data_IF_821937889977
#
_entry.id   IF_821937889977
#
_cell.length_a   1.000
_cell.length_b   1.000
_cell.length_c   1.000
_cell.angle_alpha   90.00
_cell.angle_beta   90.00
_cell.angle_gamma   90.00
#
_symmetry.space_group_name_H-M   'P 1'
#
loop_
_entity.id
_entity.type
_entity.pdbx_description
1 polymer ?
#
# COMPACT_ATOMS: atom_id res chain seq x y z
N UNK A 1 -20.25 -7.79 -9.79
CA UNK A 1 -19.34 -8.53 -8.66
C UNK A 1 -18.09 -8.58 -9.12
N UNK A 2 -16.89 -8.33 -8.69
CA UNK A 2 -15.44 -8.74 -8.34
C UNK A 2 -15.22 -9.85 -8.66
N UNK A 3 -15.54 -10.95 -10.17
CA UNK A 3 -15.03 -12.37 -10.44
C UNK A 3 -14.06 -12.35 -10.59
N UNK A 4 -13.02 -11.59 -10.19
CA UNK A 4 -11.19 -11.92 -11.08
C UNK A 4 -10.51 -11.67 -9.57
N UNK A 5 -10.05 -12.20 -8.36
CA UNK A 5 -9.16 -11.82 -7.49
C UNK A 5 -8.49 -13.15 -7.21
N UNK A 6 -6.95 -12.87 -7.17
CA UNK A 6 -6.07 -13.60 -6.67
C UNK A 6 -6.04 -14.06 -5.29
N UNK A 7 -6.10 -14.57 -4.30
CA UNK A 7 -5.19 -14.37 -2.96
C UNK A 7 -3.96 -15.60 -2.86
N UNK A 8 -3.26 -14.51 -2.42
CA UNK A 8 -1.56 -14.48 -2.36
C UNK A 8 -1.69 -14.64 -1.08
N UNK A 9 -0.60 -15.55 -0.57
CA UNK A 9 -0.40 -15.48 0.91
C UNK A 9 1.38 -15.45 1.22
N UNK A 10 1.73 -14.59 2.13
CA UNK A 10 2.65 -13.75 1.87
C UNK A 10 3.85 -14.20 3.84
N UNK A 11 4.53 -14.38 3.40
CA UNK A 11 5.28 -14.71 4.85
C UNK A 11 5.36 -16.24 5.53
N UNK A 12 5.95 -16.61 6.33
CA UNK A 12 5.76 -17.44 7.33
C UNK A 12 4.24 -17.32 8.29
N UNK A 13 3.63 -16.06 8.43
CA UNK A 13 2.02 -16.46 8.87
C UNK A 13 1.31 -16.22 7.90
N UNK A 14 2.13 -16.58 6.57
CA UNK A 14 0.89 -16.65 5.33
C UNK A 14 -0.30 -15.49 5.45
N UNK A 15 0.28 -14.55 5.63
CA UNK A 15 -0.72 -13.35 5.47
C UNK A 15 -1.67 -13.56 4.41
N UNK A 16 -2.75 -13.45 4.15
CA UNK A 16 -3.25 -13.07 2.92
C UNK A 16 -3.38 -11.82 2.40
N UNK A 17 -3.12 -11.50 0.94
CA UNK A 17 -3.19 -10.51 -0.05
C UNK A 17 -3.60 -11.16 -1.18
N UNK A 18 -4.88 -9.52 -1.43
CA UNK A 18 -5.83 -9.99 -2.38
C UNK A 18 -5.60 -8.90 -3.39
N UNK A 19 -5.43 -9.81 -4.71
CA UNK A 19 -4.85 -9.29 -6.32
C UNK A 19 -6.10 -9.03 -6.96
N UNK A 20 -6.25 -7.70 -7.72
CA UNK A 20 -7.64 -8.08 -8.39
C UNK A 20 -7.18 -7.48 -9.60
N UNK A 21 -6.97 -7.85 -10.83
CA UNK A 21 -7.03 -7.25 -12.27
C UNK A 21 -8.37 -6.72 -12.51
N UNK A 22 -7.73 -5.92 -13.47
CA UNK A 22 -9.13 -4.83 -14.19
C UNK A 22 -9.97 -4.94 -13.10
N UNK A 23 -9.59 -3.76 -12.18
CA UNK A 23 -10.55 -3.39 -11.00
C UNK A 23 -11.78 -2.32 -11.17
N UNK A 24 -11.47 -1.46 -12.15
CA UNK A 24 -12.39 -0.92 -12.37
C UNK A 24 -12.63 -1.06 -13.60
N UNK A 25 -14.24 -0.85 -14.83
CA UNK A 25 -14.35 -1.30 -15.99
C UNK A 25 -14.19 0.11 -16.76
N UNK A 26 -13.82 1.53 -16.66
CA UNK A 26 -13.06 2.04 -17.10
C UNK A 26 -11.44 3.10 -16.66
N UNK A 27 -10.87 2.09 -16.51
CA UNK A 27 -9.53 3.33 -15.90
C UNK A 27 -9.53 4.16 -16.61
N UNK A 28 -9.26 4.44 -17.93
CA UNK A 28 -8.75 5.30 -18.71
C UNK A 28 -9.68 6.95 -18.68
N UNK A 29 -10.85 6.38 -18.40
CA UNK A 29 -11.90 7.50 -18.30
C UNK A 29 -11.36 8.52 -16.89
N UNK A 30 -11.50 7.05 -15.85
CA UNK A 30 -10.71 7.84 -14.49
C UNK A 30 -9.41 8.30 -14.57
N UNK A 31 -8.32 8.27 -14.72
CA UNK A 31 -7.38 8.74 -15.41
C UNK A 31 -7.20 10.11 -16.15
N UNK A 32 -7.79 10.10 -17.20
CA UNK A 32 -8.57 11.42 -17.65
C UNK A 32 -9.09 12.50 -16.67
N UNK A 33 -10.29 11.81 -15.93
CA UNK A 33 -10.85 12.65 -15.09
C UNK A 33 -9.77 13.57 -14.09
N UNK A 34 -8.29 12.65 -13.79
CA UNK A 34 -8.08 12.89 -12.49
C UNK A 34 -7.07 13.92 -13.01
N UNK A 35 -6.29 13.79 -14.29
CA UNK A 35 -5.32 14.82 -15.23
C UNK A 35 -6.14 16.11 -15.49
N UNK A 36 -7.30 16.02 -15.88
CA UNK A 36 -8.40 17.37 -15.97
C UNK A 36 -8.69 18.33 -14.77
N UNK A 37 -8.62 17.66 -13.63
CA UNK A 37 -9.79 18.35 -12.48
C UNK A 37 -8.51 17.84 -11.25
N UNK A 38 -7.91 17.24 -10.88
CA UNK A 38 -7.36 17.00 -9.59
C UNK A 38 -5.99 17.78 -9.51
N UNK A 39 -5.91 18.56 -8.50
CA UNK A 39 -4.53 18.89 -8.30
C UNK A 39 -3.73 18.43 -6.94
N UNK A 40 -2.27 18.25 -7.40
CA UNK A 40 -1.67 17.13 -6.11
C UNK A 40 -0.76 18.35 -5.21
N UNK A 41 -0.62 17.87 -4.29
CA UNK A 41 0.21 18.83 -3.40
C UNK A 41 0.71 18.38 -2.21
N UNK A 42 1.95 18.16 -1.72
CA UNK A 42 2.58 17.86 -0.82
C UNK A 42 1.79 18.44 0.59
N UNK A 43 1.40 17.28 1.73
CA UNK A 43 0.76 17.45 2.85
C UNK A 43 2.33 17.47 3.64
N UNK A 44 1.82 18.70 4.66
CA UNK A 44 2.68 18.16 5.55
C UNK A 44 2.54 17.37 7.08
N UNK A 45 3.43 17.18 7.47
CA UNK A 45 3.38 15.84 8.63
C UNK A 45 3.37 14.48 8.08
N UNK A 46 2.61 14.53 6.79
CA UNK A 46 2.53 13.11 5.41
C UNK A 46 3.96 12.47 5.10
N UNK A 47 4.41 11.69 5.91
CA UNK A 47 5.44 10.62 5.70
C UNK A 47 5.61 10.08 3.61
N UNK A 48 3.97 10.06 3.18
CA UNK A 48 4.42 9.71 1.80
C UNK A 48 5.17 10.65 0.74
N UNK A 49 6.06 9.51 0.04
CA UNK A 49 6.98 10.43 -1.00
C UNK A 49 6.22 11.11 -1.97
N UNK A 50 5.80 11.53 -1.81
CA UNK A 50 5.01 12.61 -3.02
C UNK A 50 4.55 13.59 -2.92
N UNK A 51 3.12 13.53 -3.72
CA UNK A 51 1.79 14.14 -3.59
C UNK A 51 0.82 13.85 -3.87
N UNK A 52 -0.24 14.20 -2.95
CA UNK A 52 -1.91 13.14 -2.99
C UNK A 52 -3.27 14.91 -3.41
N UNK A 53 -3.83 14.09 -3.71
CA UNK A 53 -5.30 14.42 -4.01
C UNK A 53 -6.41 14.17 -3.66
N UNK A 54 -7.67 14.43 -3.75
CA UNK A 54 -8.73 13.80 -3.03
C UNK A 54 -9.13 12.81 -4.44
N UNK A 55 -9.60 12.13 -3.83
CA UNK A 55 -10.24 11.36 -4.77
C UNK A 55 -11.62 12.09 -5.88
N UNK A 56 -11.75 11.39 -6.73
CA UNK A 56 -13.36 11.75 -7.79
C UNK A 56 -14.31 11.18 -7.41
N UNK A 57 -15.30 11.57 -6.69
CA UNK A 57 -16.60 11.34 -6.43
C UNK A 57 -17.01 9.43 -6.61
N UNK A 58 -17.33 9.80 -8.15
CA UNK A 58 -17.25 8.20 -8.85
C UNK A 58 -16.34 7.08 -8.09
N UNK A 59 -15.32 6.92 -8.02
CA UNK A 59 -14.41 6.49 -7.54
C UNK A 59 -14.99 5.57 -6.12
N UNK A 60 -14.92 6.39 -5.38
CA UNK A 60 -15.86 6.73 -3.60
C UNK A 60 -16.86 5.76 -4.06
N UNK A 61 -17.73 6.04 -4.86
CA UNK A 61 -18.89 5.28 -5.01
C UNK A 61 -19.00 3.70 -5.41
N UNK A 62 -17.94 3.48 -6.14
CA UNK A 62 -17.30 1.70 -7.22
C UNK A 62 -16.73 1.75 -5.79
N UNK A 63 -15.70 1.98 -5.19
CA UNK A 63 -15.23 1.15 -3.48
C UNK A 63 -16.41 0.63 -2.84
N UNK A 64 -17.22 1.79 -2.46
CA UNK A 64 -18.50 1.39 -1.75
C UNK A 64 -19.37 0.24 -2.11
N UNK A 65 -19.39 -0.12 -3.70
CA UNK A 65 -19.98 -1.19 -4.11
C UNK A 65 -19.53 -2.27 -4.25
N UNK A 66 -18.10 -2.01 -4.64
CA UNK A 66 -17.23 -3.39 -4.97
C UNK A 66 -16.54 -4.00 -3.74
N UNK A 67 -16.25 -3.42 -2.71
CA UNK A 67 -15.34 -4.26 -1.59
C UNK A 67 -16.00 -4.58 -0.76
N UNK A 68 -17.58 -4.45 -0.20
CA UNK A 68 -18.23 -5.05 0.71
C UNK A 68 -18.46 -6.46 -0.31
N UNK A 69 -18.94 -6.11 -1.40
CA UNK A 69 -19.16 -7.70 -2.11
C UNK A 69 -17.99 -8.49 -2.05
N UNK A 70 -17.13 -7.90 -2.46
CA UNK A 70 -15.61 -8.33 -2.58
C UNK A 70 -15.13 -9.37 -1.02
N UNK A 71 -15.12 -8.75 0.35
CA UNK A 71 -15.11 -9.33 1.41
C UNK A 71 -16.33 -10.45 2.02
N UNK A 72 -17.68 -9.73 1.61
CA UNK A 72 -18.59 -11.00 1.59
C UNK A 72 -18.32 -12.45 0.50
N UNK A 73 -17.34 -11.85 -0.03
CA UNK A 73 -17.16 -13.40 -0.84
C UNK A 73 -15.84 -14.27 -0.63
N UNK A 74 -14.54 -13.23 -0.12
CA UNK A 74 -13.98 -13.92 1.00
C UNK A 74 -14.12 -14.63 2.23
N UNK A 75 -15.28 -13.89 3.03
CA UNK A 75 -15.41 -14.43 4.24
C UNK A 75 -15.92 -16.14 3.74
N UNK A 76 -17.38 -16.21 2.99
CA UNK A 76 -17.95 -17.02 2.47
C UNK A 76 -17.15 -18.26 1.89
N UNK A 77 -15.64 -18.04 1.35
CA UNK A 77 -14.89 -19.11 1.09
C UNK A 77 -13.62 -19.39 2.02
N UNK A 78 -13.66 -18.57 3.56
CA UNK A 78 -12.97 -19.21 4.71
C UNK A 78 -11.31 -18.64 3.99
N UNK A 79 -11.11 -17.34 3.35
CA UNK A 79 -10.01 -17.10 2.77
C UNK A 79 -9.52 -16.27 3.66
N UNK A 80 -10.58 -15.63 4.85
CA UNK A 80 -10.37 -14.13 5.44
C UNK A 80 -10.05 -14.84 7.17
N UNK A 81 -9.94 -16.65 7.24
CA UNK A 81 -10.15 -16.26 8.80
C UNK A 81 -8.81 -15.60 9.44
N UNK A 82 -9.27 -15.19 10.72
CA UNK A 82 -8.14 -14.67 11.22
C UNK A 82 -7.11 -13.19 10.75
N UNK A 83 -8.22 -12.25 10.37
CA UNK A 83 -7.74 -11.35 9.49
C UNK A 83 -8.35 -10.06 9.65
N UNK A 84 -9.39 -9.54 10.91
CA UNK A 84 -10.14 -8.72 11.46
C UNK A 84 -11.49 -8.63 10.78
N UNK A 85 -11.85 -9.02 9.74
CA UNK A 85 -13.41 -9.21 8.90
C UNK A 85 -14.31 -9.67 9.64
N UNK A 86 -14.72 -8.99 10.29
CA UNK A 86 -15.85 -9.45 11.37
C UNK A 86 -17.23 -8.41 11.36
N UNK A 87 -17.41 -7.49 10.38
CA UNK A 87 -18.31 -6.38 10.14
C UNK A 87 -18.44 -6.02 8.42
N UNK A 88 -19.51 -5.75 8.45
CA UNK A 88 -19.58 -4.99 6.93
C UNK A 88 -18.21 -3.85 7.03
N UNK A 89 -17.84 -4.09 5.63
CA UNK A 89 -16.35 -2.80 5.53
C UNK A 89 -17.18 -1.48 5.53
N UNK A 90 -16.23 -0.73 6.07
CA UNK A 90 -16.36 1.21 6.19
C UNK A 90 -14.84 1.51 5.21
N UNK A 91 -15.24 2.03 4.36
CA UNK A 91 -14.48 3.05 3.60
C UNK A 91 -13.83 4.30 4.55
N UNK A 92 -13.00 4.30 5.19
CA UNK A 92 -12.52 5.54 6.31
C UNK A 92 -11.51 6.83 5.16
N UNK A 93 -11.31 6.15 4.26
CA UNK A 93 -10.07 6.74 3.87
C UNK A 93 -10.09 6.64 1.77
N UNK A 94 -10.29 7.78 0.95
CA UNK A 94 -9.68 7.64 -0.39
C UNK A 94 -8.78 8.61 -0.41
N UNK A 95 -8.09 8.30 -1.61
CA UNK A 95 -6.82 9.66 -1.21
C UNK A 95 -5.98 9.07 -2.82
N UNK A 96 -6.14 10.13 -3.64
CA UNK A 96 -4.58 9.48 -5.21
C UNK A 96 -4.08 10.54 -4.58
N UNK A 97 -2.63 9.77 -5.08
CA UNK A 97 -1.16 9.50 -4.64
C UNK A 97 -0.36 9.39 -5.81
N UNK A 98 0.78 10.28 -5.93
CA UNK A 98 1.66 10.50 -7.28
C UNK A 98 3.16 10.35 -5.95
N UNK A 99 3.91 9.38 -6.11
CA UNK A 99 5.15 9.55 -5.49
C UNK A 99 6.12 9.66 -6.51
N UNK A 100 6.59 10.82 -6.33
CA UNK A 100 7.78 11.46 -7.24
C UNK A 100 9.09 11.88 -6.32
N UNK A 101 9.11 12.32 -5.29
CA UNK A 101 10.19 12.25 -4.51
C UNK A 101 11.25 11.56 -4.46
N UNK A 102 12.71 12.86 -5.25
CA UNK A 102 14.09 12.34 -5.00
C UNK A 102 14.40 11.69 -4.33
N UNK A 103 14.83 10.35 -4.24
CA UNK A 103 14.92 9.05 -3.63
C UNK A 103 16.52 9.72 -2.51
N UNK A 104 17.59 10.50 -3.27
CA UNK A 104 18.16 11.22 -2.01
C UNK A 104 17.87 12.62 -0.81
N UNK A 105 16.37 12.66 -1.56
CA UNK A 105 15.65 13.91 -0.51
C UNK A 105 14.70 13.14 0.59
N UNK A 106 15.16 11.58 -0.04
CA UNK A 106 13.77 10.81 1.32
C UNK A 106 14.49 10.91 2.79
N UNK A 107 13.72 10.93 4.09
CA UNK A 107 13.91 10.79 5.33
C UNK A 107 14.15 9.32 5.28
N UNK A 108 14.92 8.93 6.41
CA UNK A 108 15.52 7.44 7.22
C UNK A 108 13.76 6.57 6.83
N UNK A 109 12.71 7.09 7.51
CA UNK A 109 11.34 6.68 7.76
C UNK A 109 11.09 5.85 6.17
N UNK A 110 11.22 6.38 5.27
CA UNK A 110 10.62 6.38 3.78
C UNK A 110 11.41 5.67 2.91
N UNK A 111 12.71 5.12 3.52
CA UNK A 111 13.67 4.42 3.06
C UNK A 111 13.36 3.01 3.58
N UNK A 112 12.68 2.70 4.71
CA UNK A 112 12.15 0.88 4.71
C UNK A 112 10.79 0.90 5.03
N UNK A 113 10.71 -0.68 5.18
CA UNK A 113 9.05 -1.14 5.23
C UNK A 113 8.43 -0.10 6.67
N UNK A 114 7.08 -0.16 6.35
CA UNK A 114 6.48 0.65 6.94
C UNK A 114 4.87 -0.17 7.44
N UNK A 115 4.17 0.17 8.47
CA UNK A 115 2.92 0.10 8.35
C UNK A 115 1.62 1.04 8.86
N UNK A 116 0.70 0.69 7.80
CA UNK A 116 -0.33 2.22 7.71
C UNK A 116 -1.02 2.56 9.51
N UNK A 117 -1.52 1.68 10.24
CA UNK A 117 -1.98 1.41 11.16
C UNK A 117 -1.52 0.62 12.49
N UNK A 118 -1.66 0.17 13.76
CA UNK A 118 -1.81 -0.78 14.80
C UNK A 118 -3.18 -1.71 14.85
N UNK A 119 -3.49 -1.28 14.13
CA UNK A 119 -5.37 -1.95 14.08
C UNK A 119 -5.22 -3.49 13.11
N UNK A 120 -5.96 -4.42 13.70
CA UNK A 120 -5.92 -5.85 13.21
C UNK A 120 -7.55 -5.71 12.15
N UNK A 121 -8.04 -5.10 12.32
CA UNK A 121 -9.90 -5.04 11.43
C UNK A 121 -9.63 -3.77 10.30
N UNK A 122 -8.40 -3.26 10.03
CA UNK A 122 -8.19 -2.31 9.01
C UNK A 122 -7.09 -3.15 7.97
N UNK A 123 -7.47 -2.67 6.78
CA UNK A 123 -7.08 -3.39 4.87
C UNK A 123 -6.38 -1.85 4.43
N UNK A 124 -5.44 -1.84 3.94
CA UNK A 124 -5.03 -0.84 2.44
C UNK A 124 -5.10 -1.08 1.21
N UNK A 125 -5.67 -0.14 0.38
CA UNK A 125 -6.21 -0.65 -0.95
C UNK A 125 -4.87 0.16 -1.43
N UNK A 126 -4.23 -0.40 -2.50
CA UNK A 126 -3.28 0.59 -3.78
C UNK A 126 -3.88 -0.35 -5.10
N UNK A 127 -4.39 1.27 -5.36
CA UNK A 127 -5.09 0.97 -6.89
C UNK A 127 -3.72 1.65 -8.06
N UNK A 128 -3.38 0.82 -8.91
CA UNK A 128 -2.27 1.00 -9.99
C UNK A 128 -2.84 1.93 -11.11
N UNK A 129 -2.96 2.59 -11.41
CA UNK A 129 -3.54 3.84 -12.41
C UNK A 129 -2.37 4.49 -13.11
N UNK A 130 -1.61 3.57 -13.46
CA UNK A 130 0.05 3.65 -14.70
C UNK A 130 0.48 2.17 -14.96
N UNK A 131 0.85 2.59 -16.35
CA UNK A 131 1.08 1.97 -17.24
C UNK A 131 3.05 1.21 -17.22
N UNK A 132 3.49 2.48 -16.90
CA UNK A 132 5.39 2.43 -16.69
C UNK A 132 5.56 1.67 -15.75
N UNK A 133 6.95 0.74 -15.84
CA UNK A 133 7.96 0.21 -14.86
C UNK A 133 7.77 0.81 -13.70
N UNK A 134 7.22 1.18 -12.87
CA UNK A 134 7.46 2.30 -11.68
C UNK A 134 7.40 1.75 -10.44
N UNK A 135 7.11 0.36 -10.66
CA UNK A 135 7.55 -0.72 -9.60
C UNK A 135 5.69 -0.43 -7.99
N UNK A 136 5.57 -1.99 -8.10
CA UNK A 136 4.78 -2.17 -7.02
C UNK A 136 4.58 -2.61 -5.79
N UNK A 137 4.19 -3.05 -4.69
CA UNK A 137 4.05 -3.04 -3.51
C UNK A 137 4.81 -4.33 -3.16
N UNK A 138 5.66 -4.28 -2.49
CA UNK A 138 6.35 -5.37 -1.44
C UNK A 138 6.23 -5.61 0.16
N UNK A 139 6.06 -6.64 0.53
CA UNK A 139 5.90 -7.05 1.77
C UNK A 139 7.11 -7.73 2.49
N UNK A 140 7.09 -7.49 3.71
CA UNK A 140 8.46 -7.55 4.54
C UNK A 140 8.46 -8.18 6.00
N UNK A 141 9.43 -8.92 5.97
CA UNK A 141 9.44 -9.20 8.07
C UNK A 141 11.09 -8.65 8.83
N UNK A 142 10.28 -7.79 9.47
CA UNK A 142 11.50 -7.48 10.36
C UNK A 142 12.64 -8.73 10.89
N UNK A 143 14.12 -8.52 10.65
CA UNK A 143 14.46 -9.76 11.19
C UNK A 143 14.76 -9.74 12.59
N UNK A 144 15.41 -9.24 13.39
CA UNK A 144 15.76 -9.61 14.34
C UNK A 144 14.01 -9.54 15.35
N UNK A 145 12.72 -9.11 15.33
CA UNK A 145 12.25 -9.19 15.53
C UNK A 145 10.72 -10.23 15.46
N UNK A 146 11.28 -11.32 14.29
CA UNK A 146 10.46 -11.84 13.32
C UNK A 146 9.51 -11.38 13.09
N UNK A 147 9.00 -9.95 13.10
CA UNK A 147 7.61 -9.38 12.78
C UNK A 147 7.08 -8.91 11.42
N UNK A 148 6.08 -9.81 10.70
CA UNK A 148 5.59 -9.64 9.42
C UNK A 148 4.53 -8.59 9.58
N UNK A 149 3.39 -8.85 10.62
CA UNK A 149 2.74 -7.70 11.00
C UNK A 149 2.92 -7.22 12.25
N UNK A 150 2.43 -6.01 12.75
CA UNK A 150 2.80 -4.84 14.03
C UNK A 150 1.23 -4.54 14.41
N UNK A 151 1.04 -5.27 15.41
CA UNK A 151 -0.39 -5.14 16.24
C UNK A 151 -0.10 -3.80 17.17
N UNK A 152 -1.31 -3.70 18.00
CA UNK A 152 -0.87 -2.44 19.01
C UNK A 152 -0.01 -2.93 20.38
N UNK A 153 -0.08 -4.35 20.71
CA UNK A 153 0.22 -5.11 21.66
C UNK A 153 2.12 -5.13 21.19
N UNK A 154 2.71 -5.43 20.26
CA UNK A 154 3.99 -5.32 19.79
C UNK A 154 4.25 -3.94 18.79
N UNK A 155 3.76 -2.71 18.82
CA UNK A 155 4.37 -1.69 18.26
C UNK A 155 5.42 -0.72 19.29
N UNK A 156 5.39 -0.93 20.46
CA UNK A 156 6.24 -0.20 21.16
C UNK A 156 7.59 -1.06 20.88
N UNK A 157 7.86 -2.47 21.40
CA UNK A 157 8.67 -2.98 21.34
C UNK A 157 9.70 -3.30 19.90
N UNK A 158 8.68 -3.09 18.66
CA UNK A 158 9.02 -3.25 17.42
C UNK A 158 9.50 -1.51 17.08
N UNK A 159 9.00 -0.69 17.61
CA UNK A 159 9.69 1.01 17.82
C UNK A 159 11.20 0.97 18.47
N UNK A 160 10.67 0.13 19.69
CA UNK A 160 12.33 0.60 20.04
C UNK A 160 13.25 0.24 19.71
N UNK A 161 13.13 -1.29 19.23
CA UNK A 161 14.26 -1.82 18.41
C UNK A 161 14.61 -1.31 17.26
N UNK A 162 13.62 -0.77 16.19
CA UNK A 162 13.83 0.08 15.26
C UNK A 162 15.13 1.11 15.62
N UNK A 163 14.51 1.95 16.74
CA UNK A 163 15.44 3.01 17.51
C UNK A 163 16.60 2.55 17.49
N UNK A 164 17.09 1.51 18.22
CA UNK A 164 18.43 0.76 18.56
C UNK A 164 18.95 0.73 17.30
N UNK A 165 18.04 0.29 16.53
CA UNK A 165 19.14 -0.42 15.26
C UNK A 165 19.43 1.10 14.14
N UNK A 166 18.74 1.76 14.68
CA UNK A 166 19.39 3.09 13.56
C UNK A 166 20.65 3.59 14.19
N UNK A 167 21.00 3.45 15.49
CA UNK A 167 22.45 3.49 15.50
C UNK A 167 23.27 2.43 15.56
N UNK A 168 22.75 1.48 15.60
CA UNK A 168 23.65 -0.04 16.03
C UNK A 168 24.34 -0.84 14.40
N UNK A 169 23.19 -0.73 13.69
CA UNK A 169 23.09 -0.85 12.05
C UNK A 169 23.48 -0.16 11.47
N UNK A 170 22.89 1.09 11.65
CA UNK A 170 23.05 2.39 10.73
C UNK A 170 21.86 3.25 10.44
N UNK A 171 21.47 3.89 9.45
CA UNK A 171 20.58 4.76 8.79
C UNK A 171 20.14 3.79 7.35
N UNK A 172 19.19 3.61 6.91
CA UNK A 172 19.25 2.97 6.11
C UNK A 172 19.42 3.67 4.76
N UNK A 173 20.30 3.29 3.37
CA UNK A 173 20.51 4.38 2.31
C UNK A 173 19.44 5.03 2.02
N UNK A 174 19.59 6.41 1.10
CA UNK A 174 18.34 7.24 0.84
C UNK A 174 18.27 6.70 -0.89
N UNK A 175 17.24 5.59 -0.54
CA UNK A 175 16.82 4.63 -1.44
C UNK A 175 15.40 4.17 -1.49
N UNK A 176 14.42 4.23 -2.28
CA UNK A 176 13.18 3.14 -2.03
C UNK A 176 13.64 2.04 -2.12
N UNK A 177 13.40 1.17 -1.25
CA UNK A 177 13.93 -0.33 -0.34
C UNK A 177 12.92 -0.99 -1.36
N UNK A 178 13.90 -1.76 -2.58
CA UNK A 178 13.83 -3.13 -3.44
C UNK A 178 14.79 -4.13 -2.92
N UNK A 179 13.89 -5.03 -2.53
CA UNK A 179 14.24 -6.25 -1.98
C UNK A 179 14.68 -6.29 -0.16
N UNK A 180 16.02 -7.10 -0.19
CA UNK A 180 16.31 -7.25 1.37
C UNK A 180 16.95 -6.45 1.82
N UNK A 181 17.32 -5.99 2.77
CA UNK A 181 17.74 -5.07 3.61
C UNK A 181 18.89 -5.81 5.17
N UNK A 182 19.81 -5.16 5.70
CA UNK A 182 19.91 -5.46 6.90
C UNK A 182 19.18 -5.66 8.08
N UNK A 183 17.78 -5.08 7.95
CA UNK A 183 16.63 -5.20 8.67
C UNK A 183 15.48 -5.93 8.47
N UNK A 184 15.25 -5.97 6.93
CA UNK A 184 14.44 -6.59 6.83
C UNK A 184 14.89 -7.20 5.15
N UNK A 185 13.73 -8.61 5.41
CA UNK A 185 13.38 -9.66 4.11
C UNK A 185 12.00 -9.53 3.43
N UNK A 186 12.94 -9.23 2.14
CA UNK A 186 11.29 -9.38 1.57
C UNK A 186 10.87 -10.60 1.56
N UNK A 187 9.29 -11.08 1.91
CA UNK A 187 8.80 -11.87 1.83
C UNK A 187 7.23 -11.87 0.62
N UNK A 188 7.28 -11.23 0.35
CA UNK A 188 6.28 -10.89 -1.20
C UNK A 188 6.37 -9.82 -2.03
N UNK A 189 5.79 -10.01 -3.49
CA UNK A 189 5.76 -7.96 -3.97
C UNK A 189 4.46 -9.00 -5.07
N UNK A 190 4.15 -8.20 -5.30
CA UNK A 190 3.11 -7.98 -6.16
C UNK A 190 3.66 -6.60 -7.19
N UNK A 191 4.04 -7.08 -8.33
CA UNK A 191 4.19 -6.64 -9.61
C UNK A 191 2.77 -5.67 -10.02
N UNK A 192 3.29 -4.26 -9.97
CA UNK A 192 2.35 -3.13 -10.80
C UNK A 192 1.76 -3.95 -11.80
N UNK A 193 0.93 -3.45 -12.17
CA UNK A 193 -0.33 -3.74 -13.61
C UNK A 193 -1.17 -2.42 -13.45
N UNK A 194 -1.34 -1.92 -14.93
CA UNK A 194 -2.40 -1.22 -14.64
C UNK A 194 -3.85 -1.90 -14.61
N UNK A 195 -4.83 -0.94 -14.02
CA UNK A 195 -5.80 -1.12 -13.41
C UNK A 195 -6.07 -2.80 -12.55
N UNK A 196 -4.99 -2.82 -11.88
CA UNK A 196 -4.79 -3.63 -10.26
C UNK A 196 -4.60 -2.76 -9.07
N UNK A 197 -5.31 -3.63 -8.66
CA UNK A 197 -6.02 -3.35 -6.91
C UNK A 197 -5.04 -4.40 -5.97
N UNK A 198 -4.38 -3.66 -4.57
CA UNK A 198 -3.64 -4.51 -4.26
C UNK A 198 -4.33 -4.27 -2.74
N UNK A 199 -4.88 -5.31 -1.73
CA UNK A 199 -5.44 -5.37 -0.73
C UNK A 199 -5.24 -6.16 0.50
N UNK A 200 -4.25 -5.84 0.88
CA UNK A 200 -3.59 -6.55 2.19
C UNK A 200 -3.89 -5.87 3.85
N UNK A 201 -3.75 -6.63 4.66
CA UNK A 201 -3.48 -5.95 6.12
C UNK A 201 -3.03 -4.75 6.40
N UNK A 202 -3.73 -3.47 6.97
CA UNK A 202 -2.58 -2.12 6.94
C UNK A 202 -2.01 -2.25 8.33
N UNK A 203 -1.52 -3.27 8.82
CA UNK A 203 -0.75 -3.88 9.79
C UNK A 203 0.70 -4.72 9.44
N UNK A 204 0.19 -4.90 8.16
CA UNK A 204 1.57 -6.18 7.38
C UNK A 204 2.43 -4.99 7.13
N UNK A 205 3.70 -5.06 7.49
CA UNK A 205 5.07 -4.48 6.89
C UNK A 205 5.35 -4.17 5.20
N UNK A 206 5.04 -3.25 4.82
CA UNK A 206 5.00 -2.81 3.50
C UNK A 206 5.89 -2.24 3.31
N UNK A 207 5.95 -2.04 1.73
CA UNK A 207 6.58 -0.42 1.03
C UNK A 207 6.33 -0.87 0.07
N UNK A 208 6.60 0.84 -0.66
CA UNK A 208 6.50 0.88 -2.43
C UNK A 208 7.65 0.54 -2.64
N UNK A 209 7.90 -0.26 -4.00
CA UNK A 209 9.13 -0.87 -4.92
C UNK A 209 9.42 -0.13 -5.95
N UNK A 210 9.63 1.32 -5.95
CA UNK A 210 9.87 1.91 -6.77
C UNK A 210 10.88 2.38 -7.41
N UNK A 211 11.20 2.61 -8.45
CA UNK A 211 12.50 2.68 -9.13
C UNK A 211 13.46 4.33 -8.45
N UNK A 212 14.46 3.96 -8.33
CA UNK A 212 15.37 5.17 -8.00
C UNK A 212 15.77 6.10 -8.52
N UNK A 213 15.38 5.79 -9.78
CA UNK A 213 15.43 7.12 -11.42
C UNK A 213 13.97 7.66 -11.04
N UNK A 214 13.22 7.71 -10.37
CA UNK A 214 11.80 7.93 -10.44
C UNK A 214 11.53 9.54 -10.83
N UNK A 215 11.01 9.61 -11.90
CA UNK A 215 10.93 11.08 -12.23
C UNK A 215 9.89 11.91 -10.95
N UNK A 216 10.56 13.23 -10.90
CA UNK A 216 10.12 14.38 -9.96
C UNK A 216 7.87 14.87 -10.89
N UNK A 217 7.96 14.39 -11.97
CA UNK A 217 7.33 15.14 -12.55
C UNK A 217 5.87 14.47 -11.87
N UNK A 218 4.96 15.50 -11.86
CA UNK A 218 3.13 15.49 -11.30
C UNK A 218 2.12 15.44 -12.49
N UNK A 219 3.05 14.79 -13.46
CA UNK A 219 1.78 14.22 -14.64
C UNK A 219 1.49 13.17 -14.64
N UNK A 220 -0.10 13.06 -14.05
CA UNK A 220 -0.75 12.29 -13.60
C UNK A 220 -0.76 10.73 -14.84
N UNK A 221 -0.49 10.93 -15.96
CA UNK A 221 -0.38 10.19 -16.92
C UNK A 221 0.69 9.45 -17.16
N UNK A 222 2.22 9.95 -16.79
CA UNK A 222 3.67 9.41 -16.86
C UNK A 222 3.90 9.40 -15.28
N UNK A 223 3.51 9.70 -14.19
CA UNK A 223 3.60 9.75 -12.90
C UNK A 223 3.09 8.11 -12.59
N UNK A 224 4.28 8.09 -11.36
CA UNK A 224 3.34 6.86 -10.74
C UNK A 224 2.12 7.27 -9.53
N UNK A 225 1.02 7.39 -10.11
CA UNK A 225 -0.18 7.23 -9.55
C UNK A 225 -1.11 6.42 -9.12
N UNK A 226 -1.43 6.30 -8.13
CA UNK A 226 -2.40 5.64 -7.57
C UNK A 226 -3.83 5.79 -6.94
N UNK A 227 -4.51 5.20 -6.68
CA UNK A 227 -5.93 5.57 -5.76
C UNK A 227 -5.69 4.37 -4.59
N UNK A 228 -5.70 5.09 -3.15
CA UNK A 228 -5.06 4.58 -2.08
C UNK A 228 -6.75 4.58 -1.50
N UNK A 229 -7.10 3.57 -0.62
CA UNK A 229 -7.65 3.57 0.59
C UNK A 229 -7.85 2.53 1.61
N UNK A 230 -8.55 3.13 2.65
CA UNK A 230 -7.98 2.26 3.98
C UNK A 230 -9.75 2.20 4.35
N UNK A 231 -9.60 0.61 4.50
CA UNK A 231 -10.95 -0.21 4.43
C UNK A 231 -11.12 -0.66 6.29
N UNK A 232 -11.79 -0.23 6.92
CA UNK A 232 -12.10 -0.85 8.23
C UNK A 232 -13.21 -1.60 8.26
N UNK A 233 -13.20 -2.70 9.57
CA UNK A 233 -14.36 -3.53 9.98
C UNK A 233 -14.70 -3.21 11.62
#
# INVERSE_FOLDING_TARGET
MVSNYELIRVGESATPVVVIDDFIPDPHGLVETIASHHQFIKREGDFYPGVRSHAPVGYEAHLNTSLPALFSQLVSHNDMQDVGVEKPPQIALVQLSIANQDPKTLSPIQCIPHIDTQKDNEWALVHYLFNDPLGGTAFYRHIETGLERVDAAQYEGYFKTLKRQATTVGLPPKAYINGDSAMFTQIGRIAPKYNRAVLYPANLLHSGCLPNDISGSIDVKKSRLTANASVIF
#
